data_IF_371121532217
#
_entry.id   IF_371121532217
#
_cell.length_a   1.000
_cell.length_b   1.000
_cell.length_c   1.000
_cell.angle_alpha   90.00
_cell.angle_beta   90.00
_cell.angle_gamma   90.00
#
_symmetry.space_group_name_H-M   'P 1'
#
loop_
_entity.id
_entity.type
_entity.pdbx_description
1 polymer ?
#
# COMPACT_ATOMS: atom_id res chain seq x y z
N UNK A 1 -10.98 -26.41 -46.60
CA UNK A 1 -10.99 -25.81 -45.07
C UNK A 1 -11.55 -26.60 -44.81
N UNK A 2 -11.66 -26.54 -43.09
CA UNK A 2 -11.68 -27.09 -42.02
C UNK A 2 -12.96 -26.14 -41.57
N UNK A 3 -14.22 -26.35 -41.37
CA UNK A 3 -14.87 -25.53 -40.83
C UNK A 3 -14.78 -25.14 -39.10
N UNK A 4 -14.89 -23.86 -38.99
CA UNK A 4 -14.34 -23.22 -37.82
C UNK A 4 -15.53 -22.27 -37.26
N UNK A 5 -16.02 -22.11 -36.15
CA UNK A 5 -17.05 -21.41 -35.66
C UNK A 5 -16.10 -20.38 -35.12
N UNK A 6 -16.54 -18.72 -35.40
CA UNK A 6 -15.89 -17.48 -35.39
C UNK A 6 -15.62 -17.63 -33.90
N UNK A 7 -14.62 -17.52 -32.84
CA UNK A 7 -14.46 -16.77 -31.98
C UNK A 7 -15.65 -15.78 -31.38
N UNK A 8 -16.47 -16.03 -30.62
CA UNK A 8 -18.00 -15.12 -30.42
C UNK A 8 -17.35 -14.33 -28.98
N UNK A 9 -16.17 -14.26 -28.34
CA UNK A 9 -15.55 -13.53 -26.89
C UNK A 9 -16.81 -13.83 -26.29
N UNK A 10 -17.32 -14.99 -25.83
CA UNK A 10 -18.78 -15.19 -25.46
C UNK A 10 -18.52 -15.22 -23.00
N UNK A 11 -18.82 -14.35 -22.81
CA UNK A 11 -19.31 -14.65 -21.28
C UNK A 11 -19.51 -15.61 -20.83
N UNK A 12 -19.72 -16.83 -21.43
CA UNK A 12 -19.95 -18.24 -21.22
C UNK A 12 -18.94 -19.26 -21.05
N UNK A 13 -17.77 -18.77 -21.10
CA UNK A 13 -15.98 -19.73 -20.73
C UNK A 13 -15.35 -18.45 -19.83
N UNK A 14 -16.42 -17.33 -19.14
CA UNK A 14 -15.56 -16.99 -18.48
C UNK A 14 -14.65 -17.17 -17.20
N UNK A 15 -15.03 -18.02 -16.50
CA UNK A 15 -14.87 -18.81 -15.54
C UNK A 15 -13.74 -19.52 -15.47
N UNK A 16 -13.55 -20.00 -16.59
CA UNK A 16 -12.66 -21.25 -17.54
C UNK A 16 -11.34 -20.24 -18.09
N UNK A 17 -11.84 -18.75 -18.55
CA UNK A 17 -10.42 -18.37 -18.78
C UNK A 17 -10.32 -18.30 -17.97
N UNK A 18 -10.44 -17.81 -16.83
CA UNK A 18 -9.27 -17.14 -15.31
C UNK A 18 -9.03 -17.95 -15.05
N UNK A 19 -9.26 -19.32 -14.98
CA UNK A 19 -8.36 -20.25 -14.75
C UNK A 19 -7.30 -20.74 -15.15
N UNK A 20 -7.46 -21.15 -16.63
CA UNK A 20 -6.54 -21.93 -17.89
C UNK A 20 -5.92 -20.75 -18.08
N UNK A 21 -6.78 -19.60 -18.43
CA UNK A 21 -5.95 -18.40 -19.33
C UNK A 21 -6.23 -18.40 -20.67
N UNK A 22 -6.88 -19.17 -21.50
CA UNK A 22 -7.51 -19.22 -22.49
C UNK A 22 -9.26 -19.96 -22.35
N UNK A 23 -9.96 -19.79 -23.31
CA UNK A 23 -10.96 -20.40 -23.19
C UNK A 23 -11.20 -21.85 -24.08
N UNK A 24 -12.11 -22.95 -24.22
CA UNK A 24 -12.51 -23.94 -24.60
C UNK A 24 -12.59 -23.65 -26.12
N UNK A 25 -13.36 -22.41 -26.53
CA UNK A 25 -13.69 -22.06 -27.98
C UNK A 25 -12.15 -21.48 -28.77
N UNK A 26 -11.25 -21.11 -27.91
CA UNK A 26 -9.92 -20.79 -28.86
C UNK A 26 -9.26 -21.92 -28.95
N UNK A 27 -8.93 -22.99 -28.10
CA UNK A 27 -8.57 -23.90 -28.11
C UNK A 27 -9.01 -24.98 -29.19
N UNK A 28 -9.97 -24.88 -29.77
CA UNK A 28 -10.70 -26.09 -30.56
C UNK A 28 -10.53 -25.31 -32.05
N UNK A 29 -10.61 -23.74 -31.88
CA UNK A 29 -10.10 -23.24 -33.42
C UNK A 29 -8.63 -23.49 -33.21
N UNK A 30 -7.74 -22.94 -32.57
CA UNK A 30 -6.12 -23.79 -32.75
C UNK A 30 -6.21 -25.02 -33.13
N UNK A 31 -6.60 -26.23 -32.21
CA UNK A 31 -6.27 -27.21 -32.84
C UNK A 31 -7.14 -27.80 -34.52
N UNK A 32 -7.76 -26.71 -35.06
CA UNK A 32 -8.51 -26.83 -36.14
C UNK A 32 -7.60 -26.97 -37.03
N UNK A 33 -7.08 -25.70 -37.14
CA UNK A 33 -6.43 -24.93 -37.98
C UNK A 33 -5.09 -25.50 -37.54
N UNK A 34 -4.20 -26.14 -36.36
CA UNK A 34 -3.42 -26.67 -36.54
C UNK A 34 -3.20 -28.33 -37.26
N UNK A 35 -4.51 -28.89 -37.11
CA UNK A 35 -4.70 -30.06 -38.29
C UNK A 35 -4.92 -30.34 -39.33
N UNK A 36 -5.77 -28.74 -39.77
CA UNK A 36 -5.13 -28.10 -41.29
C UNK A 36 -4.19 -27.92 -41.48
N UNK A 37 -3.25 -27.40 -41.42
CA UNK A 37 -1.81 -27.04 -41.54
C UNK A 37 -1.05 -28.31 -41.85
N UNK A 38 -1.33 -29.65 -40.74
CA UNK A 38 -0.65 -30.82 -40.79
C UNK A 38 -0.92 -30.92 -42.00
N UNK A 39 -2.11 -31.38 -42.63
CA UNK A 39 -2.60 -31.92 -43.64
C UNK A 39 -2.13 -31.21 -45.00
N UNK A 40 -2.21 -29.56 -44.68
CA UNK A 40 -1.72 -29.06 -45.93
C UNK A 40 0.04 -29.41 -46.21
N UNK A 41 0.96 -29.23 -44.91
CA UNK A 41 1.73 -29.52 -45.33
C UNK A 41 2.94 -30.67 -45.50
N UNK A 42 1.97 -31.80 -44.94
CA UNK A 42 2.23 -33.55 -45.22
C UNK A 42 1.62 -33.97 -46.69
N UNK A 43 0.38 -33.34 -47.20
CA UNK A 43 0.59 -33.06 -48.71
C UNK A 43 1.17 -32.72 -49.91
N UNK A 44 1.60 -31.25 -49.28
CA UNK A 44 2.33 -30.72 -49.83
C UNK A 44 3.71 -30.75 -50.04
N UNK A 45 4.50 -31.37 -48.62
CA UNK A 45 6.04 -32.35 -48.77
C UNK A 45 6.02 -33.66 -49.58
N UNK A 46 5.05 -34.21 -49.93
CA UNK A 46 4.49 -34.99 -50.74
C UNK A 46 4.41 -34.72 -52.25
N UNK A 47 4.08 -33.67 -52.38
CA UNK A 47 3.84 -33.51 -54.01
C UNK A 47 5.58 -33.21 -54.36
N UNK A 48 5.85 -32.12 -53.78
CA UNK A 48 7.51 -31.91 -53.29
C UNK A 48 8.34 -32.82 -53.82
N UNK A 49 8.27 -33.77 -53.13
CA UNK A 49 9.37 -35.02 -53.19
C UNK A 49 8.43 -35.38 -54.56
N UNK A 50 7.39 -35.72 -54.89
CA UNK A 50 7.33 -36.70 -56.49
C UNK A 50 7.60 -35.39 -57.32
N UNK A 51 7.65 -34.45 -57.03
CA UNK A 51 8.31 -33.42 -58.82
C UNK A 51 9.95 -33.79 -58.40
N UNK A 52 10.30 -34.00 -57.55
CA UNK A 52 11.54 -33.76 -57.46
C UNK A 52 12.53 -35.26 -57.61
N UNK A 53 11.68 -36.26 -57.53
CA UNK A 53 12.00 -37.64 -57.85
C UNK A 53 11.51 -38.14 -59.17
N UNK A 54 10.45 -37.60 -59.75
CA UNK A 54 10.01 -38.21 -61.32
C UNK A 54 10.39 -37.24 -62.05
N UNK A 55 11.04 -37.43 -62.96
CA UNK A 55 11.16 -36.32 -64.38
C UNK A 55 9.88 -36.33 -65.26
N UNK A 56 8.98 -35.65 -64.64
CA UNK A 56 7.76 -35.36 -64.97
C UNK A 56 7.57 -33.96 -65.87
N UNK A 57 7.13 -34.57 -66.79
CA UNK A 57 6.71 -32.99 -68.22
C UNK A 57 6.00 -32.20 -67.15
N UNK A 58 5.60 -30.70 -67.84
CA UNK A 58 4.98 -29.55 -67.04
C UNK A 58 3.20 -30.13 -67.14
N UNK A 59 3.03 -30.61 -67.62
CA UNK A 59 1.22 -31.40 -67.73
C UNK A 59 1.19 -32.03 -66.82
N UNK A 60 1.85 -32.89 -66.71
CA UNK A 60 2.20 -34.19 -65.67
C UNK A 60 2.34 -33.63 -63.79
N UNK A 61 3.34 -31.92 -64.23
CA UNK A 61 3.23 -31.18 -62.89
C UNK A 61 1.51 -30.62 -62.29
N UNK A 62 1.13 -30.06 -63.44
CA UNK A 62 0.05 -29.18 -63.07
C UNK A 62 -1.13 -30.36 -62.79
N UNK A 63 -0.99 -31.55 -63.04
CA UNK A 63 -2.08 -32.55 -62.99
C UNK A 63 -1.88 -33.41 -61.81
N UNK A 64 -0.83 -33.04 -61.41
CA UNK A 64 0.34 -33.94 -59.78
C UNK A 64 -0.28 -32.41 -58.81
N UNK A 65 -0.31 -31.56 -59.03
CA UNK A 65 -0.88 -30.23 -57.72
C UNK A 65 -2.22 -29.96 -58.08
N UNK A 66 -2.92 -30.37 -58.87
CA UNK A 66 -4.44 -30.24 -59.00
C UNK A 66 -4.73 -31.31 -58.25
N UNK A 67 -4.00 -32.66 -58.22
CA UNK A 67 -4.70 -33.39 -57.40
C UNK A 67 -4.04 -33.64 -56.12
N UNK A 68 -2.80 -32.75 -55.90
CA UNK A 68 -2.70 -32.79 -54.28
C UNK A 68 -4.03 -31.73 -53.86
N UNK A 69 -3.99 -31.00 -54.71
CA UNK A 69 -5.22 -29.98 -53.80
C UNK A 69 -6.53 -30.29 -53.59
N UNK A 70 -6.75 -31.47 -54.44
CA UNK A 70 -8.20 -31.80 -54.25
C UNK A 70 -8.12 -33.26 -53.21
N UNK A 71 -6.66 -33.56 -53.07
CA UNK A 71 -6.42 -34.52 -51.97
C UNK A 71 -6.68 -34.08 -50.80
N UNK A 72 -5.94 -32.63 -50.56
CA UNK A 72 -6.22 -31.66 -48.76
C UNK A 72 -7.59 -31.34 -48.53
N UNK A 73 -8.53 -30.78 -49.77
CA UNK A 73 -9.62 -30.64 -49.71
C UNK A 73 -10.67 -32.07 -49.12
N UNK A 74 -10.30 -33.11 -49.54
CA UNK A 74 -11.09 -34.22 -48.99
C UNK A 74 -10.39 -34.71 -48.02
N UNK A 75 -9.24 -34.96 -47.49
CA UNK A 75 -9.22 -35.09 -46.24
C UNK A 75 -9.44 -33.61 -44.93
N UNK A 76 -9.56 -32.68 -45.24
CA UNK A 76 -9.79 -31.71 -44.68
C UNK A 76 -11.27 -31.92 -43.90
N UNK A 77 -12.17 -32.08 -45.37
CA UNK A 77 -13.67 -32.26 -45.19
C UNK A 77 -13.97 -33.56 -44.51
N UNK A 78 -12.95 -34.83 -44.36
CA UNK A 78 -13.26 -36.05 -43.85
C UNK A 78 -12.44 -35.79 -42.55
N UNK A 79 -11.92 -35.05 -41.79
CA UNK A 79 -11.26 -34.66 -40.74
C UNK A 79 -12.36 -33.78 -39.84
N UNK A 80 -13.49 -33.33 -40.21
CA UNK A 80 -14.30 -32.45 -39.60
C UNK A 80 -15.23 -33.38 -38.76
N UNK A 81 -15.75 -34.55 -39.14
CA UNK A 81 -16.52 -35.32 -37.60
C UNK A 81 -15.87 -36.04 -36.38
N UNK A 82 -14.38 -36.08 -37.19
CA UNK A 82 -13.68 -36.33 -35.81
C UNK A 82 -13.20 -35.44 -34.86
N UNK A 83 -13.27 -33.93 -35.50
CA UNK A 83 -12.96 -33.01 -34.59
C UNK A 83 -14.05 -32.39 -34.03
N UNK A 84 -15.40 -32.83 -34.57
CA UNK A 84 -16.15 -32.33 -33.83
C UNK A 84 -16.30 -33.45 -32.38
N UNK A 85 -15.78 -34.11 -32.76
CA UNK A 85 -15.99 -35.02 -31.48
C UNK A 85 -14.74 -34.68 -30.31
N UNK A 86 -13.49 -34.55 -31.24
CA UNK A 86 -12.61 -33.98 -30.35
C UNK A 86 -13.00 -32.53 -29.19
N UNK A 87 -13.68 -31.68 -30.61
CA UNK A 87 -14.52 -30.34 -29.99
C UNK A 87 -15.32 -30.43 -28.22
N UNK A 88 -15.87 -31.67 -28.60
CA UNK A 88 -16.69 -32.04 -27.58
C UNK A 88 -15.85 -32.26 -25.87
N UNK A 89 -14.94 -33.37 -26.10
CA UNK A 89 -13.93 -34.00 -25.09
C UNK A 89 -13.55 -32.71 -24.86
N UNK A 90 -12.77 -31.36 -25.64
CA UNK A 90 -12.11 -30.28 -25.41
C UNK A 90 -13.16 -29.67 -24.23
N UNK A 91 -14.72 -29.27 -24.72
CA UNK A 91 -15.57 -28.57 -23.67
C UNK A 91 -15.49 -29.41 -22.37
N UNK A 92 -15.38 -30.88 -22.30
CA UNK A 92 -15.43 -31.82 -20.74
C UNK A 92 -14.07 -31.79 -20.40
N UNK A 93 -13.19 -31.17 -20.82
CA UNK A 93 -11.99 -31.32 -20.18
C UNK A 93 -11.85 -29.89 -19.68
N UNK A 94 -11.93 -28.94 -20.47
CA UNK A 94 -12.03 -27.47 -19.62
C UNK A 94 -13.03 -26.83 -19.71
N UNK A 95 -14.42 -27.68 -19.24
CA UNK A 95 -15.26 -26.96 -18.36
C UNK A 95 -15.27 -27.09 -17.20
N UNK A 96 -15.54 -26.07 -15.90
CA UNK A 96 -15.72 -25.94 -14.54
C UNK A 96 -16.84 -26.27 -14.10
N UNK A 97 -16.80 -27.19 -13.45
CA UNK A 97 -18.40 -27.37 -12.95
C UNK A 97 -19.01 -26.39 -11.98
N UNK A 98 -20.33 -25.86 -12.38
CA UNK A 98 -21.18 -25.15 -11.85
C UNK A 98 -20.69 -24.72 -10.32
N UNK A 99 -20.80 -26.38 -9.79
CA UNK A 99 -20.92 -26.82 -8.58
C UNK A 99 -19.32 -26.56 -7.80
N UNK A 100 -17.98 -25.94 -8.34
CA UNK A 100 -16.77 -26.07 -8.05
C UNK A 100 -16.45 -24.96 -7.89
N UNK A 101 -16.16 -24.11 -7.13
CA UNK A 101 -15.92 -22.84 -6.63
C UNK A 101 -14.26 -22.80 -6.61
N UNK A 102 -13.45 -21.76 -7.67
CA UNK A 102 -11.93 -22.09 -7.48
C UNK A 102 -11.35 -21.36 -6.77
N UNK A 103 -10.33 -21.88 -6.31
CA UNK A 103 -9.37 -21.84 -4.69
C UNK A 103 -8.98 -19.71 -4.86
N UNK A 104 -9.00 -19.60 -6.03
CA UNK A 104 -8.77 -17.70 -6.25
C UNK A 104 -10.03 -17.04 -5.93
N UNK A 105 -11.12 -17.97 -5.80
CA UNK A 105 -12.78 -17.41 -5.12
C UNK A 105 -13.18 -17.72 -3.80
N UNK A 106 -12.14 -18.43 -3.01
CA UNK A 106 -12.49 -19.00 -1.71
C UNK A 106 -12.99 -17.19 -0.95
N UNK A 107 -12.52 -16.07 -0.95
CA UNK A 107 -12.70 -15.44 -0.41
C UNK A 107 -14.58 -14.83 -0.58
N UNK A 108 -14.93 -15.66 -1.64
CA UNK A 108 -16.39 -15.16 -1.87
C UNK A 108 -17.08 -15.75 -1.33
N UNK A 109 -16.84 -17.21 -0.31
CA UNK A 109 -17.39 -18.04 0.36
C UNK A 109 -18.12 -17.47 1.38
N UNK A 110 -17.13 -16.52 2.27
CA UNK A 110 -17.80 -15.48 3.12
C UNK A 110 -18.41 -14.64 2.56
N UNK A 111 -19.72 -14.43 1.97
CA UNK A 111 -20.11 -13.01 1.23
C UNK A 111 -20.40 -12.51 2.63
N UNK A 112 -19.31 -10.92 2.45
CA UNK A 112 -19.73 -9.65 3.16
C UNK A 112 -20.79 -8.83 2.27
N UNK A 113 -21.72 -8.83 2.98
CA UNK A 113 -22.85 -7.64 2.41
C UNK A 113 -22.30 -6.69 2.52
N UNK A 114 -22.92 -5.91 1.27
CA UNK A 114 -22.86 -4.51 1.23
C UNK A 114 -22.81 -3.74 2.15
N UNK A 115 -23.30 -4.03 3.37
CA UNK A 115 -24.38 -3.09 4.66
C UNK A 115 -23.20 -3.52 5.64
N UNK A 116 -22.29 -4.16 5.52
CA UNK A 116 -21.40 -5.06 6.40
C UNK A 116 -19.92 -4.41 6.01
N UNK A 117 -19.62 -4.27 4.60
CA UNK A 117 -18.56 -3.70 4.45
C UNK A 117 -18.87 -2.52 4.63
N UNK A 118 -20.06 -1.66 4.44
CA UNK A 118 -19.73 0.26 4.71
C UNK A 118 -20.04 0.02 6.16
N UNK A 119 -20.35 -0.34 7.15
CA UNK A 119 -20.53 -0.98 8.50
C UNK A 119 -18.51 -0.59 8.80
N UNK A 120 -17.84 -2.01 8.22
CA UNK A 120 -16.50 -1.65 8.80
C UNK A 120 -15.87 -0.74 8.34
N UNK A 121 -16.22 -0.12 6.90
CA UNK A 121 -15.51 1.04 6.55
C UNK A 121 -15.86 2.39 7.55
N UNK A 122 -16.91 2.65 8.04
CA UNK A 122 -16.94 3.82 8.90
C UNK A 122 -16.37 3.33 10.38
N UNK A 123 -16.38 1.72 10.24
CA UNK A 123 -15.26 1.66 11.95
C UNK A 123 -14.10 2.16 11.30
N UNK A 124 -13.61 1.78 10.67
CA UNK A 124 -12.21 2.10 9.91
C UNK A 124 -11.94 3.93 10.18
N UNK A 125 -12.80 4.58 9.91
CA UNK A 125 -12.48 5.88 9.58
C UNK A 125 -12.68 6.32 11.21
N UNK A 126 -13.65 5.54 11.97
CA UNK A 126 -13.87 6.24 13.57
C UNK A 126 -12.85 5.83 14.09
N UNK A 127 -11.76 4.39 14.05
CA UNK A 127 -10.83 4.12 14.89
C UNK A 127 -9.79 4.90 14.28
N UNK A 128 -9.03 5.98 12.63
CA UNK A 128 -8.44 6.70 12.63
C UNK A 128 -8.85 7.82 13.33
N UNK A 129 -9.67 8.56 13.30
CA UNK A 129 -9.68 9.81 14.26
C UNK A 129 -9.45 9.63 15.41
N UNK A 130 -10.10 8.66 16.25
CA UNK A 130 -9.43 8.16 17.34
C UNK A 130 -8.01 8.15 17.50
N UNK A 131 -6.98 7.40 16.61
CA UNK A 131 -5.89 7.00 16.77
C UNK A 131 -5.55 8.69 16.97
N UNK A 132 -5.87 9.59 15.95
CA UNK A 132 -4.77 10.93 15.92
C UNK A 132 -5.36 11.62 17.10
N UNK A 133 -6.70 11.68 17.23
CA UNK A 133 -7.05 12.22 18.94
C UNK A 133 -5.73 11.84 19.96
N UNK A 134 -5.65 10.76 20.31
CA UNK A 134 -5.03 10.01 20.92
C UNK A 134 -3.51 10.04 20.73
N UNK A 135 -3.05 10.43 19.59
CA UNK A 135 -1.78 10.77 19.39
C UNK A 135 -1.42 12.62 19.54
N UNK A 136 -2.52 13.06 19.57
CA UNK A 136 -2.58 14.98 19.95
C UNK A 136 -2.66 14.63 21.42
N UNK A 137 -3.09 14.05 22.10
CA UNK A 137 -3.67 14.32 23.60
C UNK A 137 -2.18 13.92 24.02
N UNK A 138 -1.51 12.64 23.66
CA UNK A 138 -0.44 12.06 24.23
C UNK A 138 0.81 13.00 24.22
N UNK A 139 0.88 14.14 22.62
CA UNK A 139 1.69 15.39 22.45
C UNK A 139 1.84 16.43 23.65
N UNK A 140 0.23 16.59 23.76
CA UNK A 140 -0.33 17.54 24.89
C UNK A 140 0.39 17.37 26.13
N UNK A 141 0.02 15.57 26.44
CA UNK A 141 0.54 15.49 27.93
C UNK A 141 1.65 15.39 28.03
N UNK A 142 2.75 15.31 26.98
CA UNK A 142 4.39 15.41 26.96
C UNK A 142 4.24 16.33 27.52
N UNK A 143 3.67 17.54 26.38
CA UNK A 143 4.38 19.09 27.12
C UNK A 143 3.78 19.49 28.22
N UNK A 144 2.72 18.87 28.53
CA UNK A 144 2.65 19.51 30.28
C UNK A 144 3.35 19.13 31.00
N UNK A 145 3.98 17.48 31.02
CA UNK A 145 4.88 16.86 31.99
C UNK A 145 6.44 17.74 32.16
N UNK A 146 6.33 18.14 30.66
CA UNK A 146 7.79 18.81 30.65
C UNK A 146 7.80 20.28 31.45
N UNK A 147 6.66 20.71 31.24
CA UNK A 147 6.59 21.96 31.91
C UNK A 147 6.57 21.91 33.56
N UNK A 148 5.78 21.17 34.27
CA UNK A 148 5.46 20.76 35.79
C UNK A 148 6.84 20.02 35.76
N UNK A 149 7.77 19.74 35.01
CA UNK A 149 9.30 19.39 35.59
C UNK A 149 9.86 20.31 35.51
N UNK A 150 9.77 21.79 34.48
CA UNK A 150 10.45 22.42 34.85
C UNK A 150 10.36 23.31 36.04
N UNK A 151 8.82 23.88 36.61
CA UNK A 151 8.38 24.29 37.37
C UNK A 151 8.69 23.71 38.82
N UNK A 152 8.64 22.67 38.92
CA UNK A 152 9.35 21.66 39.94
C UNK A 152 10.64 21.95 40.59
N UNK A 153 11.70 22.41 39.57
CA UNK A 153 12.67 22.25 39.51
C UNK A 153 12.97 24.22 40.34
N UNK A 154 11.96 24.40 39.38
CA UNK A 154 12.46 26.06 40.27
C UNK A 154 11.95 26.27 41.89
N UNK A 155 10.46 25.21 42.19
CA UNK A 155 10.04 25.78 43.20
C UNK A 155 11.20 24.88 43.97
N UNK A 156 11.90 23.97 44.08
CA UNK A 156 13.20 23.65 44.47
C UNK A 156 14.45 24.40 44.76
N UNK A 157 14.81 25.24 43.74
CA UNK A 157 16.17 26.17 43.76
C UNK A 157 15.04 27.62 45.15
N UNK A 158 13.71 27.73 44.67
CA UNK A 158 13.08 28.41 45.31
C UNK A 158 13.11 28.30 46.93
N UNK A 159 12.67 26.40 47.28
CA UNK A 159 12.71 26.26 48.87
C UNK A 159 14.07 26.53 48.92
N UNK A 160 15.25 26.24 48.53
CA UNK A 160 16.49 25.93 48.51
C UNK A 160 17.28 27.97 49.62
N UNK A 161 16.58 28.79 48.60
CA UNK A 161 16.86 30.26 48.54
C UNK A 161 16.43 30.48 50.36
N UNK A 162 14.90 30.12 50.18
CA UNK A 162 14.03 30.03 51.50
C UNK A 162 15.19 29.64 52.60
N UNK A 163 15.43 28.49 52.57
CA UNK A 163 15.98 27.81 54.23
C UNK A 163 17.35 28.54 53.62
N UNK A 164 17.96 29.01 52.97
CA UNK A 164 19.42 29.78 53.46
C UNK A 164 19.03 31.14 54.10
N UNK A 165 17.73 32.20 53.31
CA UNK A 165 17.21 32.90 54.27
C UNK A 165 17.32 32.78 55.52
N UNK A 166 16.44 31.73 56.14
CA UNK A 166 15.98 31.63 57.09
C UNK A 166 17.16 30.69 58.15
N UNK A 167 18.61 30.64 57.55
CA UNK A 167 19.64 30.40 58.24
C UNK A 167 20.10 31.90 58.61
N UNK A 168 20.00 32.73 57.69
CA UNK A 168 20.65 34.01 57.34
C UNK A 168 19.76 34.91 58.87
N UNK A 169 18.79 34.73 58.66
CA UNK A 169 17.44 35.58 59.69
C UNK A 169 18.10 34.99 61.31
N UNK A 170 18.11 33.36 61.59
CA UNK A 170 18.26 32.88 62.74
C UNK A 170 19.76 33.74 62.83
N UNK A 171 21.01 33.49 62.22
CA UNK A 171 22.53 34.02 62.75
C UNK A 171 22.54 35.38 62.85
N UNK A 172 21.13 36.46 62.04
CA UNK A 172 20.98 37.54 62.54
C UNK A 172 20.17 38.11 63.99
N UNK A 173 19.69 37.19 64.33
CA UNK A 173 19.27 36.82 65.89
C UNK A 173 19.89 36.70 67.10
N UNK A 174 20.85 36.13 66.75
CA UNK A 174 21.28 35.09 67.46
C UNK A 174 22.63 35.90 67.83
N UNK A 175 23.28 36.79 67.09
CA UNK A 175 24.12 37.29 66.60
C UNK A 175 24.34 39.06 67.40
N UNK A 176 24.63 39.18 68.92
CA UNK A 176 24.30 40.39 69.35
C UNK A 176 25.71 41.95 68.56
N UNK A 177 26.40 41.28 67.83
CA UNK A 177 27.01 42.20 67.16
C UNK A 177 26.21 43.08 65.95
N UNK A 178 25.47 41.87 65.15
CA UNK A 178 24.26 42.46 64.51
C UNK A 178 23.23 43.14 64.91
N UNK A 179 23.02 43.48 66.14
CA UNK A 179 22.40 43.90 67.30
C UNK A 179 22.70 45.29 67.11
N UNK A 180 24.17 45.45 67.33
CA UNK A 180 24.96 46.32 67.47
C UNK A 180 25.30 47.28 66.37
N UNK A 181 25.48 46.48 65.42
CA UNK A 181 25.40 47.13 63.73
C UNK A 181 24.01 47.72 63.82
N UNK A 182 22.98 47.32 63.56
CA UNK A 182 21.87 47.62 63.79
C UNK A 182 21.31 49.02 64.31
N UNK A 183 21.89 49.14 65.77
CA UNK A 183 21.96 50.24 66.40
C UNK A 183 22.69 51.32 66.11
N UNK A 184 23.87 50.90 65.40
CA UNK A 184 25.27 51.73 65.31
C UNK A 184 24.64 52.26 64.03
N UNK A 185 23.84 51.96 62.88
CA UNK A 185 23.80 52.43 61.50
C UNK A 185 22.14 53.25 62.14
N UNK A 186 21.52 52.49 63.05
CA UNK A 186 20.20 53.57 62.75
C UNK A 186 20.47 54.55 63.96
N UNK A 187 21.47 54.51 64.54
CA UNK A 187 21.90 56.09 65.43
C UNK A 187 22.72 57.27 64.45
N UNK A 188 23.67 56.69 63.36
CA UNK A 188 24.50 57.67 62.17
C UNK A 188 23.42 57.80 61.46
N UNK A 189 22.44 57.07 61.39
CA UNK A 189 21.01 57.47 60.24
C UNK A 189 20.49 58.60 60.67
N UNK A 190 20.07 58.38 62.29
CA UNK A 190 19.51 59.12 63.16
C UNK A 190 20.18 60.54 63.34
N UNK A 191 21.22 60.20 63.21
CA UNK A 191 22.06 61.73 63.39
C UNK A 191 22.26 62.61 62.05
N UNK A 192 22.56 61.68 60.82
CA UNK A 192 22.55 62.38 59.49
C UNK A 192 21.49 63.57 59.28
N UNK A 193 20.40 63.77 59.96
CA UNK A 193 19.75 65.21 59.64
C UNK A 193 20.81 66.62 60.71
N UNK A 194 21.56 65.61 61.32
CA UNK A 194 22.67 66.73 62.00
C UNK A 194 24.11 67.32 61.89
N UNK A 195 24.46 66.51 60.68
CA UNK A 195 25.22 66.41 60.14
C UNK A 195 25.74 67.79 58.93
N UNK A 196 24.27 67.71 58.03
CA UNK A 196 23.94 68.09 57.26
C UNK A 196 23.52 70.09 57.43
N UNK A 197 23.93 70.54 58.62
CA UNK A 197 23.09 71.63 59.39
C UNK A 197 24.61 72.47 59.79
N UNK A 198 25.77 71.68 59.90
CA UNK A 198 26.47 72.66 60.91
C UNK A 198 27.97 73.30 59.75
N UNK A 199 27.80 72.79 58.30
CA UNK A 199 28.73 73.73 57.42
C UNK A 199 28.09 74.63 56.45
N UNK A 200 27.49 75.55 56.74
CA UNK A 200 27.20 76.83 56.35
C UNK A 200 28.15 78.16 57.12
N UNK A 201 29.24 78.03 57.19
CA UNK A 201 29.85 79.18 57.66
C UNK A 201 29.38 80.21 56.71
N UNK A 202 28.23 81.55 56.60
CA UNK A 202 28.52 82.45 55.97
C UNK A 202 29.45 83.22 55.95
N UNK A 203 30.52 82.93 54.64
CA UNK A 203 31.29 84.07 54.34
C UNK A 203 30.73 85.41 53.48
N UNK A 204 29.88 86.21 54.09
CA UNK A 204 30.30 87.47 53.65
C UNK A 204 30.29 87.65 51.76
N UNK A 205 29.72 88.23 50.97
CA UNK A 205 28.99 89.95 50.87
C UNK A 205 29.15 90.22 49.41
N UNK A 206 28.52 90.73 49.13
CA UNK A 206 28.78 91.45 47.87
C UNK A 206 28.87 90.80 46.19
#
# INVERSE_FOLDING_TARGET
>A
MIKTTPWTGGIEEEYETQHFGFGAQRLKISVRQMVEQKIQTGVKDMESYLQESLDLNDKDKMTLTHSCDKLIRLYCERAGPSLDIIDEEIERIVKIPHNVLLPEDEVQLEEISDEDYEKLREEVVSLRRRVERGALMEALLTAEEEELSSVEKVCEIAKKDMEVLDLLQKNLESSDSVKSIQSEVQFVCASVPFINKNEQLDIFDE
#
